data_IF_152422141232
#
_entry.id   IF_152422141232
#
_cell.length_a   1.000
_cell.length_b   1.000
_cell.length_c   1.000
_cell.angle_alpha   90.00
_cell.angle_beta   90.00
_cell.angle_gamma   90.00
#
_symmetry.space_group_name_H-M   'P 1'
#
loop_
_entity.id
_entity.type
_entity.pdbx_description
1 polymer ?
#
# COMPACT_ATOMS: atom_id res chain seq x y z
N UNK A 1 6.80 37.77 20.77
CA UNK A 1 6.83 36.05 20.61
C UNK A 1 5.99 35.55 19.48
N UNK A 2 4.69 36.13 19.12
CA UNK A 2 3.24 35.91 18.58
C UNK A 2 3.89 35.76 16.67
N UNK A 3 5.06 36.94 16.14
CA UNK A 3 5.48 37.03 15.44
C UNK A 3 6.59 35.84 14.89
N UNK A 4 7.51 35.24 15.67
CA UNK A 4 8.44 34.22 15.21
C UNK A 4 7.61 32.73 15.31
N UNK A 5 6.79 32.58 16.06
CA UNK A 5 5.79 31.72 16.17
C UNK A 5 5.20 31.55 14.66
N UNK A 6 4.85 32.45 14.60
CA UNK A 6 3.89 32.73 12.62
C UNK A 6 5.04 32.43 11.81
N UNK A 7 6.71 33.03 11.79
CA UNK A 7 7.57 32.63 10.74
C UNK A 7 8.07 31.06 10.93
N UNK A 8 8.10 30.45 12.11
CA UNK A 8 8.59 29.08 12.36
C UNK A 8 7.34 28.19 11.59
N UNK A 9 6.25 28.30 11.69
CA UNK A 9 4.66 27.62 11.60
C UNK A 9 4.54 27.85 9.98
N UNK A 10 5.45 29.18 9.38
CA UNK A 10 5.07 29.33 8.22
C UNK A 10 6.16 28.57 7.60
N UNK A 11 7.01 27.76 7.84
CA UNK A 11 8.25 27.11 7.48
C UNK A 11 7.91 25.80 7.40
N UNK A 12 7.41 25.42 8.28
CA UNK A 12 7.26 23.95 9.05
C UNK A 12 5.99 22.75 9.16
N UNK A 13 5.07 23.23 8.22
CA UNK A 13 3.72 23.25 8.14
C UNK A 13 3.52 22.12 8.07
N UNK A 14 4.32 21.59 6.89
CA UNK A 14 4.68 20.08 6.71
C UNK A 14 4.89 19.12 7.39
N UNK A 15 5.84 19.41 8.32
CA UNK A 15 6.15 18.80 8.97
C UNK A 15 5.35 18.63 10.52
N UNK A 16 4.46 19.88 10.44
CA UNK A 16 3.10 20.03 11.54
C UNK A 16 2.35 18.81 11.21
N UNK A 17 1.90 18.59 9.70
CA UNK A 17 0.96 17.90 9.50
C UNK A 17 1.14 16.64 9.77
N UNK A 18 2.28 16.09 9.29
CA UNK A 18 2.90 14.73 9.62
C UNK A 18 3.29 14.72 11.40
N UNK A 19 3.56 15.40 12.01
CA UNK A 19 3.34 15.26 13.28
C UNK A 19 1.64 14.90 13.90
N UNK A 20 1.00 15.71 13.38
CA UNK A 20 -0.93 15.62 13.74
C UNK A 20 -1.17 14.39 13.19
N UNK A 21 -0.52 13.88 12.20
CA UNK A 21 -0.87 12.40 11.18
C UNK A 21 -0.25 11.07 12.44
N UNK A 22 0.91 11.41 12.78
CA UNK A 22 1.37 10.69 13.59
C UNK A 22 1.05 10.01 15.02
N UNK A 23 0.58 11.57 15.46
CA UNK A 23 -0.34 11.21 17.16
C UNK A 23 -1.52 11.13 16.71
N UNK A 24 -2.42 11.17 15.70
CA UNK A 24 -3.54 10.52 15.60
C UNK A 24 -3.66 9.00 15.03
N UNK A 25 -2.43 8.72 14.45
CA UNK A 25 -2.48 7.09 14.28
C UNK A 25 -1.80 6.74 15.82
N UNK A 26 -1.03 7.57 16.53
CA UNK A 26 -0.85 6.95 17.93
C UNK A 26 -2.04 6.80 18.73
N UNK A 27 -2.59 7.30 18.82
CA UNK A 27 -4.12 7.58 20.21
C UNK A 27 -4.70 6.84 19.16
N UNK A 28 -4.76 6.20 18.00
CA UNK A 28 -5.98 5.58 17.30
C UNK A 28 -5.52 4.08 17.35
N UNK A 29 -3.92 3.31 17.28
CA UNK A 29 -3.64 2.59 17.88
C UNK A 29 -3.97 1.78 18.90
N UNK A 30 -4.38 2.70 20.17
CA UNK A 30 -4.12 2.20 21.43
C UNK A 30 -5.76 1.24 21.75
N UNK A 31 -6.63 1.37 20.88
CA UNK A 31 -7.79 1.11 20.43
C UNK A 31 -7.91 -0.31 19.39
N UNK A 32 -6.88 -0.82 18.95
CA UNK A 32 -6.55 -1.95 18.27
C UNK A 32 -6.18 -2.97 18.74
N UNK A 33 -6.59 -4.51 18.24
CA UNK A 33 -6.29 -5.79 19.30
C UNK A 33 -6.40 -6.50 18.56
N UNK A 34 -5.31 -7.55 19.04
CA UNK A 34 -4.96 -8.81 18.25
C UNK A 34 -6.50 -9.46 17.98
N UNK A 35 -6.77 -10.47 16.70
CA UNK A 35 -7.65 -11.34 15.98
C UNK A 35 -7.22 -12.81 16.52
N UNK A 36 -8.24 -13.25 16.35
CA UNK A 36 -8.00 -15.04 16.81
C UNK A 36 -7.64 -15.69 15.44
N UNK A 37 -7.09 -15.18 14.22
CA UNK A 37 -6.87 -16.31 13.44
C UNK A 37 -5.64 -16.19 13.32
N UNK A 38 -4.94 -15.47 12.08
CA UNK A 38 -3.49 -15.70 11.90
C UNK A 38 -2.83 -15.16 13.00
N UNK A 39 -3.01 -13.87 13.91
CA UNK A 39 -2.18 -13.54 14.94
C UNK A 39 -1.88 -14.58 16.55
N UNK A 40 -3.44 -15.60 16.42
CA UNK A 40 -3.49 -16.60 17.34
C UNK A 40 -2.07 -17.44 16.77
N UNK A 41 -2.32 -17.98 15.58
CA UNK A 41 -1.18 -19.09 15.61
C UNK A 41 0.50 -18.53 15.55
N UNK A 42 0.83 -17.26 15.37
CA UNK A 42 1.90 -16.73 15.39
C UNK A 42 2.48 -16.42 16.97
N UNK A 43 0.65 -15.89 17.77
CA UNK A 43 1.38 -15.87 18.97
C UNK A 43 1.22 -17.22 19.41
N UNK A 44 0.94 -18.19 19.73
CA UNK A 44 1.39 -19.83 19.97
C UNK A 44 3.56 -19.64 19.48
N UNK A 45 3.36 -19.90 18.30
CA UNK A 45 4.80 -20.15 18.28
C UNK A 45 5.94 -19.06 18.61
N UNK A 46 5.16 -18.17 19.21
CA UNK A 46 6.10 -16.59 19.68
C UNK A 46 6.60 -17.44 21.04
N UNK A 47 5.81 -18.51 21.60
CA UNK A 47 6.13 -18.63 23.23
C UNK A 47 7.21 -19.90 23.13
N UNK A 48 7.46 -20.54 21.85
CA UNK A 48 8.51 -22.03 21.72
C UNK A 48 9.83 -21.25 22.20
N UNK A 49 10.49 -22.50 22.53
CA UNK A 49 12.04 -22.28 22.47
C UNK A 49 12.08 -21.65 21.13
N UNK A 50 14.06 -20.97 21.36
CA UNK A 50 14.45 -20.97 19.85
C UNK A 50 14.66 -22.16 18.91
N UNK A 51 14.78 -23.64 19.19
CA UNK A 51 14.92 -24.24 18.22
C UNK A 51 13.27 -24.47 17.68
N UNK A 52 12.44 -24.67 18.44
CA UNK A 52 10.95 -25.50 18.12
C UNK A 52 10.70 -23.92 17.06
N UNK A 53 10.99 -22.73 17.55
CA UNK A 53 10.66 -21.53 16.31
C UNK A 53 11.46 -21.47 15.11
N UNK A 54 12.11 -22.23 14.75
CA UNK A 54 12.67 -22.21 13.74
C UNK A 54 12.11 -23.85 13.08
N UNK A 55 12.26 -24.80 13.99
CA UNK A 55 11.45 -25.78 13.31
C UNK A 55 9.68 -25.68 12.75
N UNK A 56 9.01 -24.49 13.33
CA UNK A 56 7.76 -23.27 12.53
C UNK A 56 7.92 -23.06 11.59
N UNK A 57 9.20 -21.82 11.78
CA UNK A 57 9.58 -21.18 10.81
C UNK A 57 9.88 -22.36 9.53
N UNK A 58 10.57 -23.21 9.56
CA UNK A 58 10.82 -24.10 8.04
C UNK A 58 9.43 -24.44 7.50
N UNK A 59 8.45 -24.99 8.55
CA UNK A 59 7.21 -25.40 7.81
C UNK A 59 6.73 -24.21 7.52
N UNK A 60 6.50 -23.12 8.01
CA UNK A 60 6.00 -21.97 7.32
C UNK A 60 6.59 -21.29 5.91
N UNK A 61 7.73 -21.43 5.78
CA UNK A 61 7.94 -21.17 4.52
C UNK A 61 8.20 -22.10 3.55
N UNK A 62 7.90 -23.66 3.98
CA UNK A 62 6.96 -24.77 2.91
C UNK A 62 5.71 -24.88 3.11
N UNK A 63 5.26 -24.22 3.36
CA UNK A 63 3.81 -24.37 3.37
C UNK A 63 2.43 -23.93 3.77
N UNK A 64 2.90 -22.06 4.17
CA UNK A 64 2.31 -21.47 4.76
C UNK A 64 2.73 -20.12 3.78
N UNK A 65 3.71 -19.44 4.45
CA UNK A 65 3.99 -18.37 3.02
C UNK A 65 5.58 -17.95 3.22
N UNK A 66 6.38 -18.00 2.11
CA UNK A 66 7.45 -17.62 1.76
C UNK A 66 7.94 -16.19 2.60
N UNK A 67 7.46 -15.54 3.31
CA UNK A 67 8.00 -14.23 3.71
C UNK A 67 8.42 -14.37 4.83
N UNK A 68 9.49 -14.64 5.21
CA UNK A 68 10.24 -15.09 6.59
C UNK A 68 10.44 -14.22 6.78
N UNK A 69 11.70 -13.29 6.53
CA UNK A 69 11.88 -11.85 7.68
C UNK A 69 10.89 -11.18 8.32
N UNK A 70 9.43 -11.27 7.58
CA UNK A 70 8.57 -10.09 8.15
C UNK A 70 8.04 -11.14 8.81
N UNK A 71 7.87 -12.30 8.94
CA UNK A 71 7.27 -13.18 9.86
C UNK A 71 8.25 -13.24 10.95
N UNK A 72 9.39 -13.88 11.05
CA UNK A 72 10.03 -13.80 12.38
C UNK A 72 10.06 -12.33 12.80
N UNK A 73 9.79 -11.31 12.37
CA UNK A 73 9.62 -9.62 13.24
C UNK A 73 8.36 -9.87 13.80
N UNK A 74 7.47 -10.32 12.79
CA UNK A 74 6.32 -9.56 13.70
C UNK A 74 5.97 -11.23 14.61
N UNK A 75 6.62 -12.33 14.99
CA UNK A 75 6.22 -13.13 15.83
C UNK A 75 7.18 -12.88 17.35
N UNK A 76 8.33 -12.27 16.82
CA UNK A 76 9.05 -11.49 18.04
C UNK A 76 8.32 -10.46 18.92
N UNK A 77 7.48 -9.27 17.61
CA UNK A 77 6.76 -8.57 18.48
C UNK A 77 5.01 -9.29 19.15
N UNK A 78 4.41 -10.24 18.92
CA UNK A 78 3.50 -10.99 19.69
C UNK A 78 3.75 -11.46 20.68
N UNK A 79 4.92 -11.62 20.73
CA UNK A 79 5.58 -12.37 21.97
C UNK A 79 4.86 -11.05 23.44
N UNK A 80 4.88 -10.14 23.03
CA UNK A 80 4.44 -8.83 24.05
C UNK A 80 3.06 -8.55 23.69
N UNK A 81 2.02 -9.19 22.94
CA UNK A 81 1.04 -8.79 22.30
C UNK A 81 1.46 -7.66 21.42
N UNK A 82 -0.31 -6.64 21.97
CA UNK A 82 -0.27 -5.28 20.80
C UNK A 82 0.87 -4.15 21.15
N UNK A 83 1.23 -4.32 22.68
CA UNK A 83 1.72 -3.03 23.05
C UNK A 83 3.11 -1.93 22.40
N UNK A 84 3.87 -3.39 22.30
CA UNK A 84 5.17 -2.95 21.21
C UNK A 84 4.32 -2.35 19.69
N UNK A 85 3.80 -3.18 19.31
CA UNK A 85 3.25 -2.90 17.85
C UNK A 85 2.35 -1.59 17.67
N UNK A 86 1.91 -0.91 18.85
CA UNK A 86 1.34 0.38 18.84
C UNK A 86 2.00 1.40 19.04
N UNK A 87 2.96 1.35 19.12
CA UNK A 87 4.19 2.11 18.87
C UNK A 87 4.63 2.01 17.70
N UNK A 88 5.60 1.44 17.42
CA UNK A 88 6.10 0.66 16.37
C UNK A 88 5.26 1.06 14.57
N UNK A 89 4.23 0.83 14.58
CA UNK A 89 3.67 0.42 13.18
C UNK A 89 3.53 2.20 13.02
N UNK A 90 2.77 2.75 13.77
CA UNK A 90 2.56 4.51 13.78
C UNK A 90 3.78 4.60 13.11
N UNK A 91 4.76 4.91 13.89
CA UNK A 91 6.40 5.44 13.87
C UNK A 91 7.02 4.84 12.35
N UNK A 92 6.53 3.88 11.74
CA UNK A 92 6.65 3.18 10.07
C UNK A 92 5.93 3.91 9.46
N UNK A 93 4.69 3.83 9.66
CA UNK A 93 3.76 4.92 8.52
C UNK A 93 4.09 6.25 8.70
N UNK A 94 4.14 6.56 9.66
CA UNK A 94 4.83 7.96 9.41
C UNK A 94 6.38 8.30 8.71
N UNK A 95 7.19 7.28 8.98
CA UNK A 95 8.46 7.53 8.06
C UNK A 95 7.76 7.04 6.73
N UNK A 96 7.03 6.62 6.21
CA UNK A 96 6.28 6.12 5.13
C UNK A 96 6.53 7.18 4.17
N UNK A 97 5.17 8.07 4.95
CA UNK A 97 4.88 9.14 4.93
C UNK A 97 5.68 10.00 4.25
N UNK A 98 6.76 10.43 5.11
CA UNK A 98 7.54 11.40 5.25
C UNK A 98 8.46 11.38 4.10
N UNK A 99 8.97 9.79 3.59
CA UNK A 99 10.07 9.25 2.88
C UNK A 99 9.40 9.24 1.60
N UNK A 100 8.10 8.74 1.42
CA UNK A 100 7.41 8.88 0.09
C UNK A 100 7.58 10.63 -0.38
N UNK A 101 7.04 11.37 0.76
CA UNK A 101 7.40 13.05 0.25
C UNK A 101 8.59 13.75 -0.07
N UNK A 102 9.81 13.07 0.50
CA UNK A 102 11.04 12.80 -0.18
C UNK A 102 11.48 12.55 -1.46
N UNK A 103 11.04 11.33 -1.54
CA UNK A 103 11.20 11.13 -2.64
C UNK A 103 10.31 11.70 -3.99
N UNK A 104 9.41 12.40 -3.81
CA UNK A 104 8.46 13.01 -4.84
C UNK A 104 9.21 14.21 -4.79
N UNK A 105 9.30 15.24 -3.98
CA UNK A 105 9.96 16.28 -3.83
C UNK A 105 11.18 16.35 -4.00
N UNK A 106 11.08 18.02 -5.34
CA UNK A 106 12.25 18.19 -6.52
C UNK A 106 13.13 18.91 -5.71
N UNK A 107 12.78 19.96 -4.39
CA UNK A 107 13.78 20.53 -3.87
C UNK A 107 13.69 20.30 -2.03
N UNK A 108 14.55 20.90 -1.63
CA UNK A 108 13.81 21.04 0.10
C UNK A 108 12.40 22.06 0.41
N UNK A 109 12.54 23.08 -0.08
CA UNK A 109 11.32 23.89 -0.19
C UNK A 109 9.97 23.49 -0.71
N UNK A 110 9.99 22.73 -1.81
CA UNK A 110 9.07 21.81 -1.98
C UNK A 110 7.98 20.52 -1.10
N UNK A 111 8.86 20.16 0.03
CA UNK A 111 9.02 18.96 0.54
C UNK A 111 7.89 19.21 1.80
N UNK A 112 7.49 20.88 2.21
CA UNK A 112 6.40 21.07 3.17
C UNK A 112 5.33 21.00 2.24
N UNK A 113 5.07 21.27 1.03
CA UNK A 113 3.50 21.47 0.00
C UNK A 113 3.70 19.68 -0.06
N UNK A 114 4.50 19.33 -0.74
CA UNK A 114 4.40 17.53 -0.97
C UNK A 114 4.09 16.65 0.74
N UNK A 115 4.83 17.14 1.81
CA UNK A 115 4.03 16.24 3.26
C UNK A 115 2.46 16.34 3.12
N UNK A 116 2.49 17.84 3.02
CA UNK A 116 0.48 18.05 3.12
C UNK A 116 -0.40 17.08 2.64
N UNK A 117 0.60 17.06 1.07
CA UNK A 117 -0.50 16.05 0.17
C UNK A 117 -0.04 14.83 0.32
N UNK A 118 0.67 14.01 0.79
CA UNK A 118 1.05 12.82 1.13
C UNK A 118 0.66 12.57 2.88
N UNK A 119 0.21 13.13 3.47
CA UNK A 119 -0.78 13.47 4.68
C UNK A 119 -2.23 13.16 4.05
N UNK A 120 -2.45 13.67 3.25
CA UNK A 120 -4.00 13.85 3.03
C UNK A 120 -4.24 12.94 1.80
N UNK A 121 -3.49 12.16 1.26
CA UNK A 121 -3.60 11.34 0.63
C UNK A 121 -3.65 9.73 1.19
N UNK A 122 -2.88 9.97 2.06
CA UNK A 122 -3.18 8.11 2.95
C UNK A 122 -3.96 8.69 4.02
N UNK A 123 -4.49 9.93 4.72
CA UNK A 123 -5.45 9.57 5.20
C UNK A 123 -6.96 9.67 4.36
N UNK A 124 -6.75 10.09 3.53
CA UNK A 124 -7.95 9.62 2.69
C UNK A 124 -8.18 7.67 1.81
N UNK A 125 -7.15 7.31 2.65
CA UNK A 125 -7.45 5.66 1.95
C UNK A 125 -8.27 4.91 3.35
N UNK A 126 -9.26 4.41 2.44
CA UNK A 126 -10.66 3.69 2.73
C UNK A 126 -10.37 2.52 3.83
N UNK A 127 -11.29 2.98 5.15
CA UNK A 127 -10.79 2.25 6.62
C UNK A 127 -10.51 0.63 6.10
N UNK A 128 -12.09 0.06 5.80
CA UNK A 128 -11.87 -0.95 4.84
C UNK A 128 -10.71 -2.03 4.58
N UNK A 129 -9.94 -0.96 3.54
CA UNK A 129 -8.18 -1.71 3.53
C UNK A 129 -7.22 -1.28 4.29
N UNK A 130 -7.67 -0.46 5.27
CA UNK A 130 -6.66 0.05 6.78
C UNK A 130 -6.45 -1.36 7.78
N UNK A 131 -8.00 -1.79 7.41
CA UNK A 131 -8.61 -2.46 9.04
C UNK A 131 -7.43 -4.16 8.49
N UNK A 132 -7.69 -4.61 7.15
CA UNK A 132 -6.81 -5.36 6.63
C UNK A 132 -5.66 -5.45 6.11
N UNK A 133 -5.22 -4.18 6.46
CA UNK A 133 -2.96 -4.11 5.97
C UNK A 133 -2.77 -3.27 7.56
N UNK A 134 -3.45 -1.80 7.86
CA UNK A 134 -2.51 -1.02 8.94
C UNK A 134 -3.46 -1.51 10.25
N UNK A 135 -4.48 -1.65 10.83
CA UNK A 135 -4.67 -2.04 11.90
C UNK A 135 -4.92 -3.53 11.90
N UNK A 136 -4.74 -4.78 11.49
CA UNK A 136 -4.49 -5.66 11.44
C UNK A 136 -2.71 -6.28 12.00
N UNK A 137 -2.51 -6.74 12.80
CA UNK A 137 -1.51 -6.31 13.37
C UNK A 137 0.01 -7.59 12.41
N UNK A 138 -0.54 -8.55 11.80
CA UNK A 138 0.10 -9.26 10.81
C UNK A 138 -0.31 -8.36 9.35
N UNK A 139 -1.19 -8.12 8.98
CA UNK A 139 -1.53 -7.37 7.96
C UNK A 139 -0.67 -6.27 7.67
N UNK A 140 -0.38 -5.10 8.83
CA UNK A 140 0.62 -4.19 8.91
C UNK A 140 2.60 -4.90 8.52
N UNK A 141 2.60 -5.98 9.33
CA UNK A 141 3.93 -6.19 9.07
C UNK A 141 4.41 -6.36 7.39
N UNK A 142 2.76 -7.27 7.11
CA UNK A 142 3.68 -7.53 5.63
C UNK A 142 3.30 -6.22 4.63
N UNK A 143 2.31 -5.18 4.58
CA UNK A 143 1.54 -4.63 4.06
C UNK A 143 2.19 -2.81 4.53
N UNK A 144 2.63 -2.62 5.48
CA UNK A 144 3.49 -1.64 5.98
C UNK A 144 4.64 -1.35 5.99
N UNK A 145 5.68 -2.30 6.57
CA UNK A 145 6.55 -2.54 7.35
C UNK A 145 7.65 -2.63 6.04
N UNK A 146 7.49 -3.00 4.84
CA UNK A 146 8.22 -2.83 3.44
C UNK A 146 8.09 -1.63 3.08
N UNK A 147 7.26 -0.48 3.28
CA UNK A 147 7.33 0.61 2.36
C UNK A 147 8.62 1.50 2.79
N UNK A 148 8.80 1.86 3.85
CA UNK A 148 10.18 2.70 4.49
C UNK A 148 11.05 1.99 4.27
N UNK A 149 11.64 1.07 3.76
CA UNK A 149 12.65 0.31 3.50
C UNK A 149 13.18 0.36 2.10
N UNK A 150 11.98 0.16 1.26
CA UNK A 150 11.83 0.90 -0.27
C UNK A 150 11.94 1.86 -0.33
N UNK A 151 11.44 2.96 0.61
CA UNK A 151 12.21 4.54 0.13
C UNK A 151 13.40 4.76 0.67
N UNK A 152 13.74 4.13 1.34
CA UNK A 152 15.06 4.35 2.19
C UNK A 152 16.04 3.56 0.85
N UNK A 153 15.98 2.65 0.36
CA UNK A 153 16.55 2.01 -0.49
C UNK A 153 16.89 2.85 -2.06
N UNK A 154 15.55 3.26 -2.27
CA UNK A 154 15.11 4.30 -3.61
C UNK A 154 15.85 5.71 -3.44
N UNK A 155 16.02 6.08 -2.26
CA UNK A 155 16.67 7.84 -1.47
C UNK A 155 18.29 7.39 -1.41
N UNK A 156 18.71 6.29 -0.80
CA UNK A 156 19.91 6.25 -0.92
C UNK A 156 20.80 6.15 -2.22
N UNK A 157 19.86 5.46 -3.18
CA UNK A 157 20.21 5.31 -4.60
C UNK A 157 20.45 6.59 -5.24
N UNK A 158 19.33 7.54 -5.05
CA UNK A 158 19.28 8.49 -5.54
C UNK A 158 20.56 9.74 -4.61
N UNK A 159 20.47 9.52 -3.64
CA UNK A 159 21.50 10.59 -2.82
C UNK A 159 22.81 10.15 -3.24
N UNK A 160 23.32 9.07 -3.37
CA UNK A 160 24.61 8.37 -3.10
C UNK A 160 25.27 8.60 -1.56
N UNK A 161 23.95 8.47 -0.78
CA UNK A 161 24.48 8.24 0.66
C UNK A 161 24.02 6.88 1.24
N UNK A 162 24.74 6.16 2.02
CA UNK A 162 24.64 5.49 2.99
C UNK A 162 24.65 4.27 1.73
N UNK A 163 25.38 3.65 0.36
CA UNK A 163 25.32 2.96 -0.60
C UNK A 163 25.59 1.45 -0.15
N UNK A 164 26.16 1.61 1.15
CA UNK A 164 26.51 0.44 1.75
C UNK A 164 25.52 -0.72 2.41
N UNK A 165 24.59 0.12 2.91
CA UNK A 165 22.94 -0.05 3.13
C UNK A 165 22.31 -0.38 1.84
N UNK A 166 22.29 -0.39 0.62
CA UNK A 166 21.42 -0.64 -0.27
C UNK A 166 21.49 -2.24 -0.48
N UNK A 167 22.32 -3.16 -0.40
CA UNK A 167 22.49 -4.47 -0.91
C UNK A 167 21.27 -5.43 0.25
N UNK A 168 21.38 -4.80 1.61
CA UNK A 168 20.62 -5.55 2.18
C UNK A 168 19.46 -4.92 1.89
N UNK A 169 19.11 -3.49 1.96
CA UNK A 169 17.57 -3.22 2.01
C UNK A 169 17.29 -3.64 0.58
N UNK A 170 17.65 -3.74 -0.66
CA UNK A 170 17.52 -4.28 -1.74
C UNK A 170 16.80 -5.80 -1.27
N UNK A 171 17.62 -7.36 -0.62
CA UNK A 171 17.28 -8.00 -0.45
C UNK A 171 15.60 -8.06 0.66
N UNK A 172 15.87 -7.43 1.56
CA UNK A 172 14.86 -7.52 2.42
C UNK A 172 13.76 -6.30 1.51
N UNK A 173 14.02 -5.89 1.31
CA UNK A 173 12.61 -5.37 -0.04
C UNK A 173 12.33 -6.34 -0.85
N UNK A 174 12.69 -7.41 -1.76
CA UNK A 174 13.15 -8.45 -2.13
C UNK A 174 11.90 -9.69 -1.66
N UNK A 175 12.33 -9.88 -0.47
CA UNK A 175 12.30 -10.63 0.68
C UNK A 175 10.72 -10.64 1.54
N UNK A 176 10.24 -9.06 1.26
CA UNK A 176 8.93 -8.75 2.08
C UNK A 176 7.70 -9.69 1.54
N UNK A 177 7.38 -8.79 0.50
CA UNK A 177 6.03 -9.46 -0.25
C UNK A 177 5.95 -9.70 -1.80
N UNK A 178 5.80 -11.11 -2.35
CA UNK A 178 5.31 -11.00 -3.99
C UNK A 178 5.73 -9.72 -4.60
N UNK A 179 4.09 -8.93 -4.45
CA UNK A 179 4.20 -7.56 -4.65
C UNK A 179 5.19 -6.62 -4.59
N UNK A 180 5.44 -6.05 -3.23
CA UNK A 180 6.67 -5.18 -3.15
C UNK A 180 7.77 -5.79 -3.81
N UNK A 181 8.02 -6.94 -3.42
CA UNK A 181 9.07 -7.35 -4.19
C UNK A 181 9.59 -7.37 -5.56
N UNK A 182 8.30 -7.11 -6.54
CA UNK A 182 8.36 -7.26 -7.78
C UNK A 182 8.35 -6.10 -8.41
N UNK A 183 8.08 -5.39 -7.56
CA UNK A 183 7.07 -3.04 -7.44
C UNK A 183 8.84 -2.96 -7.24
N UNK A 184 9.42 -2.95 -6.85
CA UNK A 184 11.21 -2.76 -6.22
C UNK A 184 11.91 -3.43 -6.87
N UNK A 185 11.68 -4.58 -7.47
CA UNK A 185 12.80 -4.85 -8.82
C UNK A 185 12.54 -4.43 -9.65
N UNK A 186 11.21 -4.52 -10.34
CA UNK A 186 10.50 -3.61 -11.99
C UNK A 186 11.25 -1.83 -11.93
N UNK A 187 11.40 -1.59 -10.39
CA UNK A 187 11.20 0.05 -10.47
C UNK A 187 13.28 0.37 -10.26
N UNK A 188 13.71 -0.50 -9.64
CA UNK A 188 15.27 -0.57 -10.26
C UNK A 188 15.59 -0.64 -11.34
N UNK A 189 15.19 -1.80 -12.22
CA UNK A 189 15.42 -2.09 -13.49
C UNK A 189 15.38 -0.86 -14.70
N UNK A 190 13.94 -0.07 -14.07
CA UNK A 190 13.57 0.61 -14.87
C UNK A 190 14.40 1.81 -14.70
N UNK A 191 14.67 1.93 -13.35
CA UNK A 191 15.77 3.45 -12.89
C UNK A 191 16.46 3.01 -13.83
N UNK A 192 17.67 2.11 -13.80
CA UNK A 192 18.96 1.76 -14.15
C UNK A 192 18.92 1.79 -15.48
N UNK A 193 18.54 1.40 -16.30
CA UNK A 193 17.87 1.38 -16.81
C UNK A 193 17.39 2.84 -17.68
N UNK A 194 16.83 3.99 -17.66
CA UNK A 194 16.98 5.08 -18.00
C UNK A 194 17.96 5.46 -17.63
N UNK A 195 18.56 5.42 -16.51
CA UNK A 195 19.69 6.37 -16.25
C UNK A 195 21.14 5.96 -17.19
N UNK A 196 21.13 4.38 -17.34
CA UNK A 196 22.28 4.10 -18.76
C UNK A 196 22.19 4.61 -19.56
N UNK A 197 20.79 4.39 -20.20
CA UNK A 197 20.38 4.93 -21.81
C UNK A 197 20.08 6.03 -22.15
N UNK A 198 19.31 6.94 -21.41
CA UNK A 198 18.77 8.44 -21.33
C UNK A 198 19.66 9.51 -21.16
N UNK A 199 20.26 8.80 -19.68
CA UNK A 199 20.84 10.17 -18.62
C UNK A 199 22.30 9.77 -19.15
N UNK A 200 22.78 8.67 -19.35
CA UNK A 200 24.37 8.52 -19.51
C UNK A 200 24.93 8.86 -18.36
N UNK A 201 24.38 8.19 -16.96
CA UNK A 201 25.15 8.33 -16.03
C UNK A 201 25.38 6.95 -15.11
N UNK A 202 26.60 7.22 -15.36
CA UNK A 202 27.48 6.02 -14.44
C UNK A 202 27.58 5.76 -12.86
N UNK A 203 27.47 7.15 -12.21
CA UNK A 203 27.55 7.50 -10.89
C UNK A 203 27.20 6.20 -10.33
N UNK A 204 27.81 5.37 -9.16
CA UNK A 204 27.28 4.83 -8.49
C UNK A 204 26.65 3.24 -8.99
N UNK A 205 26.78 3.09 -10.28
CA UNK A 205 26.19 1.67 -11.24
C UNK A 205 26.28 0.38 -10.55
N UNK A 206 27.55 0.53 -9.61
CA UNK A 206 28.09 -1.01 -9.29
C UNK A 206 26.75 -1.28 -8.06
N UNK A 207 26.37 -0.14 -7.04
CA UNK A 207 25.54 0.12 -6.02
C UNK A 207 24.20 -0.18 -6.73
N UNK A 208 23.73 0.54 -7.94
CA UNK A 208 22.42 -0.17 -8.40
C UNK A 208 22.49 -1.49 -8.84
N UNK A 209 23.22 -1.90 -9.52
CA UNK A 209 23.18 -3.23 -9.87
C UNK A 209 23.66 -4.26 -9.08
N UNK A 210 23.97 -4.14 -7.71
CA UNK A 210 24.44 -4.88 -6.86
C UNK A 210 22.75 -4.66 -6.05
N UNK A 211 22.54 -3.49 -6.07
CA UNK A 211 20.68 -3.65 -5.16
C UNK A 211 19.84 -4.16 -6.48
N UNK A 212 19.96 -4.56 -7.46
CA UNK A 212 19.05 -5.01 -8.68
C UNK A 212 19.25 -6.45 -8.03
N UNK A 213 20.21 -6.81 -8.18
CA UNK A 213 20.22 -8.58 -8.15
C UNK A 213 20.18 -8.75 -6.42
N UNK A 214 20.53 -8.25 -5.27
CA UNK A 214 20.24 -8.61 -3.87
C UNK A 214 18.58 -8.45 -3.85
N UNK A 215 17.90 -7.60 -4.81
CA UNK A 215 16.17 -7.57 -5.01
C UNK A 215 15.87 -8.69 -5.45
N UNK A 216 16.54 -9.12 -6.89
CA UNK A 216 15.84 -10.01 -7.47
C UNK A 216 16.12 -11.39 -6.42
N UNK A 217 17.43 -11.76 -5.68
CA UNK A 217 17.51 -12.57 -4.82
C UNK A 217 16.59 -13.08 -3.59
N UNK A 218 16.21 -11.61 -3.41
CA UNK A 218 15.20 -11.51 -2.20
C UNK A 218 13.76 -12.26 -3.07
N UNK A 219 13.51 -11.92 -4.06
CA UNK A 219 11.86 -11.86 -4.70
C UNK A 219 12.34 -13.62 -5.25
N UNK A 220 13.03 -14.30 -5.64
CA UNK A 220 13.67 -15.47 -6.02
C UNK A 220 13.30 -16.38 -4.67
N UNK A 221 13.86 -15.68 -3.52
CA UNK A 221 13.35 -16.70 -1.84
C UNK A 221 11.74 -17.11 -1.74
N UNK A 222 10.78 -15.55 -2.05
CA UNK A 222 9.60 -15.90 -2.75
C UNK A 222 8.82 -16.28 -3.17
N UNK A 223 9.08 -16.00 -4.34
CA UNK A 223 8.61 -17.06 -5.60
C UNK A 223 9.00 -18.15 -6.06
N UNK A 224 10.08 -19.14 -5.23
CA UNK A 224 10.58 -20.11 -5.29
C UNK A 224 10.60 -21.26 -3.73
N UNK A 225 9.71 -20.62 -3.02
CA UNK A 225 9.08 -21.37 -1.86
C UNK A 225 8.33 -21.67 -2.52
N UNK A 226 7.88 -23.53 -1.61
CA UNK A 226 6.86 -24.39 -2.35
C UNK A 226 5.79 -23.51 -1.68
N UNK A 227 5.37 -23.29 -0.54
CA UNK A 227 4.22 -22.91 -0.44
C UNK A 227 3.32 -21.53 -1.76
N UNK A 228 4.91 -21.04 -1.71
CA UNK A 228 4.15 -19.87 -3.21
C UNK A 228 3.60 -21.10 -4.43
N UNK A 229 4.68 -21.50 -4.45
CA UNK A 229 4.35 -22.23 -5.60
C UNK A 229 2.76 -23.55 -5.47
N UNK A 230 2.67 -23.88 -4.62
CA UNK A 230 1.62 -24.67 -4.43
C UNK A 230 0.12 -23.76 -4.44
N UNK A 231 0.02 -22.79 -3.95
CA UNK A 231 -1.25 -21.44 -4.28
C UNK A 231 -1.16 -21.32 -5.92
N UNK A 232 0.18 -21.39 -6.68
CA UNK A 232 0.17 -20.51 -8.31
C UNK A 232 -0.88 -22.20 -8.87
N UNK A 233 -0.91 -23.20 -8.18
CA UNK A 233 -1.49 -24.60 -8.95
C UNK A 233 -2.71 -24.38 -9.00
N UNK A 234 -2.92 -24.06 -7.94
CA UNK A 234 -4.79 -24.32 -7.40
C UNK A 234 -5.52 -23.28 -7.93
N UNK A 235 -5.28 -22.55 -8.97
CA UNK A 235 -5.65 -21.42 -9.74
C UNK A 235 -6.97 -22.06 -10.34
N UNK A 236 -8.08 -21.72 -10.17
CA UNK A 236 -9.68 -21.98 -11.23
C UNK A 236 -9.55 -20.88 -12.09
N UNK A 237 -10.48 -20.91 -13.27
CA UNK A 237 -10.72 -19.96 -14.40
C UNK A 237 -9.61 -19.47 -15.39
N UNK A 238 -10.15 -18.98 -16.50
CA UNK A 238 -10.05 -18.64 -17.60
C UNK A 238 -8.90 -17.20 -17.13
N UNK A 239 -7.81 -17.41 -18.20
CA UNK A 239 -7.41 -15.53 -17.80
C UNK A 239 -8.20 -14.73 -17.89
N UNK A 240 -9.10 -14.52 -19.51
CA UNK A 240 -10.50 -13.76 -19.65
C UNK A 240 -10.53 -13.44 -17.93
N UNK A 241 -11.61 -14.10 -17.63
CA UNK A 241 -12.22 -14.15 -16.59
C UNK A 241 -11.54 -13.48 -15.42
N UNK A 242 -10.24 -13.99 -15.11
CA UNK A 242 -9.84 -13.34 -14.28
C UNK A 242 -9.21 -11.92 -14.59
N UNK A 243 -8.75 -11.19 -15.56
CA UNK A 243 -8.74 -9.82 -15.99
C UNK A 243 -10.05 -9.04 -15.84
N UNK A 244 -10.90 -9.61 -16.42
CA UNK A 244 -12.15 -9.31 -16.65
C UNK A 244 -12.96 -8.70 -14.73
N UNK A 245 -12.51 -9.63 -13.71
CA UNK A 245 -12.77 -9.88 -12.35
C UNK A 245 -11.68 -8.96 -11.63
N UNK A 246 -10.63 -9.19 -12.03
CA UNK A 246 -9.41 -8.17 -11.37
C UNK A 246 -10.22 -6.59 -11.84
N UNK A 247 -10.28 -6.45 -12.88
CA UNK A 247 -10.19 -4.72 -13.59
C UNK A 247 -11.57 -4.24 -12.84
N UNK A 248 -12.66 -5.02 -13.47
CA UNK A 248 -14.07 -4.33 -13.71
C UNK A 248 -14.84 -4.71 -12.31
N UNK A 249 -14.91 -5.89 -11.60
CA UNK A 249 -15.44 -5.97 -10.50
C UNK A 249 -14.74 -5.49 -8.58
N UNK A 250 -13.71 -5.97 -9.06
CA UNK A 250 -12.17 -5.96 -7.79
C UNK A 250 -11.96 -4.45 -8.04
N UNK A 251 -11.43 -3.41 -8.99
CA UNK A 251 -11.27 -2.13 -9.11
C UNK A 251 -12.17 -1.35 -9.27
N UNK A 252 -13.03 -1.47 -10.00
CA UNK A 252 -14.06 -0.21 -10.03
C UNK A 252 -15.50 -0.55 -9.77
N UNK A 253 -15.55 -1.36 -9.35
CA UNK A 253 -17.08 -1.84 -9.00
C UNK A 253 -16.88 -2.13 -7.39
N UNK A 254 -15.51 -2.26 -6.69
CA UNK A 254 -15.56 -1.94 -5.47
C UNK A 254 -15.55 -0.70 -4.88
N UNK A 255 -16.59 -0.86 -3.57
CA UNK A 255 -16.79 0.71 -3.00
C UNK A 255 -15.41 1.08 -2.31
N UNK A 256 -14.78 0.27 -1.59
CA UNK A 256 -13.41 0.36 -1.16
C UNK A 256 -12.46 1.38 -2.19
N UNK A 257 -12.57 0.86 -3.65
CA UNK A 257 -11.61 1.40 -4.64
C UNK A 257 -11.98 2.39 -4.87
N UNK A 258 -12.99 2.37 -5.11
CA UNK A 258 -14.27 3.62 -6.13
C UNK A 258 -13.61 4.81 -5.38
N UNK A 259 -13.85 5.15 -4.34
CA UNK A 259 -13.68 6.36 -3.58
C UNK A 259 -12.01 6.91 -3.97
N UNK A 260 -11.13 5.93 -3.55
CA UNK A 260 -9.95 6.05 -3.92
C UNK A 260 -9.42 6.54 -5.12
N UNK A 261 -9.98 5.67 -6.49
CA UNK A 261 -10.03 5.69 -8.06
C UNK A 261 -10.14 7.22 -7.69
N UNK A 262 -11.48 7.38 -7.46
CA UNK A 262 -11.93 9.49 -7.34
C UNK A 262 -11.02 10.51 -7.02
N UNK A 263 -10.12 9.95 -6.26
CA UNK A 263 -9.40 11.04 -5.41
C UNK A 263 -8.09 10.96 -6.70
N UNK A 264 -7.41 9.66 -7.06
CA UNK A 264 -6.38 9.60 -8.27
C UNK A 264 -7.08 10.59 -9.20
N UNK A 265 -8.08 10.25 -10.22
CA UNK A 265 -8.85 10.90 -11.19
C UNK A 265 -8.97 12.55 -10.77
N UNK A 266 -9.12 13.27 -9.58
CA UNK A 266 -9.49 14.32 -8.74
C UNK A 266 -7.83 15.19 -8.92
N UNK A 267 -7.00 14.36 -8.28
CA UNK A 267 -5.66 14.97 -8.54
C UNK A 267 -4.86 15.19 -9.95
N UNK A 268 -5.56 14.07 -10.76
CA UNK A 268 -4.86 14.24 -12.34
C UNK A 268 -5.87 15.06 -13.16
N UNK A 269 -6.91 15.34 -12.98
CA UNK A 269 -7.96 16.37 -13.68
C UNK A 269 -7.10 17.54 -13.07
N UNK A 270 -6.70 17.82 -11.33
CA UNK A 270 -6.32 19.07 -10.78
C UNK A 270 -4.76 19.85 -11.69
N UNK A 271 -4.19 18.55 -11.50
CA UNK A 271 -2.93 18.73 -12.34
C UNK A 271 -3.28 19.12 -13.99
N UNK A 272 -4.16 18.46 -15.02
CA UNK A 272 -4.41 19.35 -16.19
C UNK A 272 -4.85 20.56 -16.11
N UNK A 273 -5.63 20.54 -15.22
CA UNK A 273 -6.20 21.98 -15.13
C UNK A 273 -5.04 22.95 -15.00
N UNK A 274 -4.28 22.85 -13.70
CA UNK A 274 -3.10 23.64 -13.76
C UNK A 274 -2.37 23.82 -14.81
N UNK A 275 -1.96 23.02 -15.64
CA UNK A 275 -0.52 22.48 -16.64
C UNK A 275 -1.58 22.88 -18.14
N UNK A 276 -2.63 23.53 -18.31
CA UNK A 276 -3.48 23.80 -19.13
C UNK A 276 -2.90 25.13 -19.17
N UNK A 277 -2.78 25.70 -20.35
CA UNK A 277 -2.65 27.07 -21.16
C UNK A 277 -4.08 28.09 -21.82
N UNK A 278 -4.57 26.95 -22.55
CA UNK A 278 -5.59 26.95 -23.64
C UNK A 278 -7.02 26.92 -22.24
N UNK A 279 -8.02 27.96 -22.23
CA UNK A 279 -8.90 27.99 -21.40
C UNK A 279 -9.82 26.53 -22.25
N UNK A 280 -10.21 26.00 -23.27
CA UNK A 280 -10.85 24.23 -23.78
C UNK A 280 -10.23 23.27 -23.07
N UNK A 281 -8.78 23.42 -23.09
CA UNK A 281 -8.05 22.21 -22.19
C UNK A 281 -8.54 22.48 -20.10
N UNK A 282 -8.58 23.60 -20.40
CA UNK A 282 -9.24 23.43 -18.92
C UNK A 282 -10.46 23.06 -18.48
N UNK A 283 -11.51 23.44 -19.60
CA UNK A 283 -12.93 23.23 -19.91
C UNK A 283 -13.02 21.81 -19.74
N UNK A 284 -12.25 20.84 -20.58
CA UNK A 284 -12.13 19.61 -20.61
C UNK A 284 -11.66 18.78 -19.48
N UNK A 285 -10.27 19.18 -19.05
CA UNK A 285 -10.13 18.41 -17.44
C UNK A 285 -10.93 19.02 -16.12
N UNK A 286 -12.28 19.74 -16.43
CA UNK A 286 -13.37 20.48 -15.42
C UNK A 286 -14.87 19.20 -15.72
N UNK A 287 -14.78 19.33 -17.12
CA UNK A 287 -16.18 18.10 -17.70
C UNK A 287 -15.40 16.85 -17.26
N UNK A 288 -14.38 16.22 -17.64
CA UNK A 288 -13.87 15.07 -17.46
C UNK A 288 -14.07 14.73 -15.78
N UNK A 289 -13.79 15.56 -14.99
CA UNK A 289 -13.70 15.63 -13.22
C UNK A 289 -14.84 15.40 -13.06
N UNK A 290 -15.84 16.16 -13.67
CA UNK A 290 -17.73 16.13 -13.20
C UNK A 290 -17.77 14.89 -13.84
N UNK A 291 -17.83 14.02 -15.16
CA UNK A 291 -17.93 13.12 -15.88
C UNK A 291 -17.46 11.95 -14.82
N UNK A 292 -16.27 11.62 -14.50
CA UNK A 292 -15.59 10.62 -13.70
C UNK A 292 -16.75 10.63 -12.48
N UNK A 293 -16.78 12.12 -11.47
CA UNK A 293 -17.90 12.05 -10.54
C UNK A 293 -19.32 11.64 -10.37
N UNK A 294 -19.77 11.74 -11.97
CA UNK A 294 -21.43 11.51 -12.08
C UNK A 294 -21.51 9.99 -12.35
N UNK A 295 -20.38 9.33 -13.20
CA UNK A 295 -20.59 7.83 -13.71
C UNK A 295 -20.20 6.72 -12.37
N UNK A 296 -19.52 7.63 -11.29
CA UNK A 296 -18.94 6.72 -10.10
C UNK A 296 -20.27 6.99 -9.15
N UNK A 297 -20.91 7.88 -9.23
CA UNK A 297 -21.99 8.60 -8.39
C UNK A 297 -23.42 6.96 -8.89
N UNK A 298 -23.32 6.98 -10.14
CA UNK A 298 -24.64 6.28 -10.94
C UNK A 298 -24.04 4.84 -10.83
N UNK A 299 -22.73 4.37 -10.48
CA UNK A 299 -22.20 3.02 -10.60
C UNK A 299 -23.23 2.66 -9.21
N UNK A 300 -23.11 3.10 -8.32
CA UNK A 300 -23.69 2.58 -6.99
C UNK A 300 -25.23 2.74 -6.82
N UNK A 301 -25.90 3.56 -7.68
CA UNK A 301 -27.57 3.23 -8.02
C UNK A 301 -28.21 2.03 -8.53
N UNK A 302 -29.24 1.44 -7.59
CA UNK A 302 -29.64 0.56 -8.00
C UNK A 302 -30.13 0.33 -9.56
N UNK A 303 -29.96 0.52 -10.74
CA UNK A 303 -30.05 0.82 -12.29
C UNK A 303 -29.95 -0.44 -13.07
N UNK A 304 -29.83 -0.90 -12.42
CA UNK A 304 -29.75 -2.29 -13.12
C UNK A 304 -28.23 -1.90 -14.75
N UNK A 305 -28.51 -2.31 -15.82
CA UNK A 305 -27.51 -2.39 -16.82
C UNK A 305 -27.38 -0.71 -17.14
N UNK A 306 -28.05 0.30 -16.40
CA UNK A 306 -27.31 1.31 -16.51
C UNK A 306 -26.33 1.45 -15.45
N UNK A 307 -26.12 1.23 -13.82
CA UNK A 307 -25.49 1.17 -13.15
C UNK A 307 -24.32 0.32 -13.65
N UNK A 308 -24.51 -0.98 -14.14
CA UNK A 308 -23.67 -2.14 -15.04
C UNK A 308 -22.54 -1.09 -15.78
N UNK A 309 -22.81 -0.10 -17.29
CA UNK A 309 -22.42 0.63 -18.41
C UNK A 309 -21.97 1.40 -17.56
N UNK A 310 -22.03 2.42 -16.26
CA UNK A 310 -21.39 3.34 -15.77
C UNK A 310 -20.25 2.91 -15.36
N UNK A 311 -19.85 2.03 -14.91
CA UNK A 311 -18.48 1.03 -14.29
C UNK A 311 -17.46 0.94 -15.31
N UNK A 312 -18.15 0.83 -16.54
CA UNK A 312 -17.53 0.98 -17.62
C UNK A 312 -16.69 2.57 -18.25
N UNK A 313 -17.66 2.80 -18.64
CA UNK A 313 -17.82 4.68 -18.51
C UNK A 313 -16.83 5.27 -17.70
N UNK A 314 -16.74 5.20 -16.48
CA UNK A 314 -15.91 5.14 -15.47
C UNK A 314 -14.44 4.94 -14.90
N UNK A 315 -14.20 3.71 -15.84
CA UNK A 315 -13.09 3.01 -15.46
C UNK A 315 -12.54 3.70 -17.27
N UNK A 316 -13.00 3.69 -18.18
CA UNK A 316 -11.96 4.43 -19.32
C UNK A 316 -11.90 5.89 -18.78
N UNK A 317 -12.85 6.73 -18.36
CA UNK A 317 -12.62 8.02 -18.26
C UNK A 317 -11.37 8.40 -17.22
N UNK A 318 -11.12 7.34 -16.09
CA UNK A 318 -10.50 7.07 -15.09
C UNK A 318 -9.03 7.01 -15.90
N UNK A 319 -9.02 5.91 -16.80
CA UNK A 319 -8.13 5.32 -17.46
C UNK A 319 -7.23 6.49 -18.29
N UNK A 320 -8.47 7.14 -19.02
CA UNK A 320 -8.22 8.43 -20.00
C UNK A 320 -6.76 9.62 -18.92
N UNK A 321 -8.13 10.04 -18.05
CA UNK A 321 -7.39 10.54 -17.19
C UNK A 321 -6.05 10.65 -16.60
N UNK A 322 -5.71 9.48 -16.01
CA UNK A 322 -4.69 9.41 -15.63
C UNK A 322 -3.76 8.90 -16.07
N UNK A 323 -3.55 8.23 -17.36
CA UNK A 323 -2.58 8.01 -18.53
C UNK A 323 -2.33 9.26 -19.05
N UNK A 324 -3.13 10.51 -19.72
CA UNK A 324 -2.94 11.54 -19.75
C UNK A 324 -2.65 12.78 -19.18
N UNK A 325 -2.59 12.80 -17.37
CA UNK A 325 -2.01 13.39 -17.02
C UNK A 325 -0.25 13.18 -16.34
N UNK A 326 -0.24 11.41 -16.50
CA UNK A 326 1.07 10.63 -16.36
C UNK A 326 1.91 11.58 -17.62
N UNK A 327 1.28 11.15 -19.21
CA UNK A 327 2.34 11.90 -19.99
C UNK A 327 2.57 13.22 -20.12
N UNK A 328 1.45 14.21 -19.92
CA UNK A 328 1.66 15.27 -19.55
C UNK A 328 3.18 15.52 -18.81
N UNK A 329 2.66 15.02 -17.23
CA UNK A 329 3.97 15.33 -16.63
C UNK A 329 5.60 14.92 -17.12
N UNK A 330 5.62 13.78 -17.71
CA UNK A 330 6.75 13.17 -18.56
C UNK A 330 6.94 13.92 -19.28
N UNK A 331 6.39 14.62 -20.67
CA UNK A 331 6.51 15.49 -21.02
C UNK A 331 7.52 17.05 -20.30
N UNK A 332 6.82 17.35 -19.37
CA UNK A 332 7.75 18.48 -18.44
C UNK A 332 8.21 18.28 -18.05
N UNK A 333 8.53 16.82 -17.75
CA UNK A 333 10.09 16.34 -17.13
C UNK A 333 9.94 15.54 -15.87
N UNK A 334 9.18 15.52 -15.33
CA UNK A 334 8.90 14.54 -14.21
C UNK A 334 8.36 13.30 -14.57
N UNK A 335 9.38 11.78 -14.55
CA UNK A 335 8.47 10.94 -14.44
C UNK A 335 8.09 9.83 -13.46
N UNK A 336 8.14 10.65 -12.57
CA UNK A 336 7.52 9.94 -11.16
C UNK A 336 6.39 9.36 -11.40
N UNK A 337 5.36 9.78 -12.03
CA UNK A 337 3.86 9.63 -12.08
C UNK A 337 3.63 8.55 -13.48
N UNK A 338 4.46 8.51 -13.82
CA UNK A 338 4.00 7.67 -15.47
C UNK A 338 4.93 6.23 -14.33
N UNK A 339 5.86 6.35 -13.96
CA UNK A 339 6.55 5.34 -13.31
C UNK A 339 5.74 4.81 -12.03
N UNK A 340 5.10 5.44 -11.01
CA UNK A 340 4.46 5.14 -9.92
C UNK A 340 3.13 4.77 -10.64
N UNK A 341 2.24 4.89 -11.76
CA UNK A 341 1.25 4.13 -12.34
C UNK A 341 1.75 2.89 -13.21
N UNK A 342 2.44 3.03 -13.54
CA UNK A 342 3.19 1.34 -13.96
C UNK A 342 3.33 0.39 -13.43
N UNK A 343 4.21 0.35 -12.63
CA UNK A 343 4.21 -0.05 -10.98
C UNK A 343 3.41 -0.36 -10.33
N UNK A 344 1.98 0.32 -9.77
CA UNK A 344 0.72 0.16 -9.55
C UNK A 344 -0.08 -0.64 -9.86
N UNK A 345 -0.10 -0.45 -11.21
CA UNK A 345 -1.24 -1.86 -12.52
C UNK A 345 0.02 -2.68 -12.42
N UNK A 346 0.97 -2.56 -12.80
CA UNK A 346 1.96 -4.24 -12.62
C UNK A 346 1.99 -4.53 -10.66
N UNK A 347 1.49 -4.56 -10.02
CA UNK A 347 1.54 -4.74 -8.89
C UNK A 347 0.42 -5.78 -8.58
N UNK A 348 -0.71 -5.48 -9.32
CA UNK A 348 -2.01 -6.16 -9.68
C UNK A 348 -1.64 -7.52 -10.77
N UNK A 349 -1.32 -7.15 -11.65
CA UNK A 349 -0.92 -8.00 -12.85
C UNK A 349 -0.10 -9.63 -11.86
N UNK A 350 0.34 -9.31 -10.82
CA UNK A 350 0.48 -10.80 -10.08
C UNK A 350 -1.06 -11.21 -9.38
N UNK A 351 -1.57 -10.38 -9.46
CA UNK A 351 -3.10 -11.19 -8.68
C UNK A 351 -3.51 -11.93 -9.83
N UNK A 352 -3.30 -11.89 -11.18
CA UNK A 352 -3.82 -12.99 -12.13
C UNK A 352 -3.54 -14.17 -12.30
N UNK A 353 -2.20 -14.31 -11.18
CA UNK A 353 -2.10 -15.52 -11.07
C UNK A 353 -1.94 -16.64 -9.62
N UNK A 354 -2.97 -15.72 -9.04
CA UNK A 354 -3.25 -16.50 -7.98
C UNK A 354 -4.69 -16.95 -7.46
N UNK A 355 -5.14 -17.83 -6.83
CA UNK A 355 -6.46 -17.98 -6.70
C UNK A 355 -7.28 -16.92 -5.82
N UNK A 356 -6.87 -16.19 -5.00
CA UNK A 356 -7.50 -15.38 -4.37
C UNK A 356 -6.96 -14.05 -4.34
N UNK A 357 -8.40 -13.29 -4.75
CA UNK A 357 -7.69 -11.58 -4.56
C UNK A 357 -8.54 -10.98 -3.67
N UNK A 358 -7.10 -11.00 -2.81
CA UNK A 358 -8.32 -9.99 -1.25
C UNK A 358 -7.92 -8.64 -1.51
N UNK A 359 -8.36 -7.50 -0.52
CA UNK A 359 -8.70 -6.05 -0.57
C UNK A 359 -7.39 -5.48 -0.33
N UNK A 360 -6.42 -6.43 0.49
CA UNK A 360 -5.31 -6.31 1.75
C UNK A 360 -3.85 -6.41 0.15
N UNK A 361 -4.30 -7.56 -0.39
CA UNK A 361 -3.31 -7.14 -2.04
C UNK A 361 -3.10 -5.89 -2.95
N UNK A 362 -4.56 -5.32 -2.76
CA UNK A 362 -4.11 -3.89 -3.16
C UNK A 362 -3.56 -2.85 -2.44
N UNK A 363 -2.80 -2.92 -1.60
CA UNK A 363 -2.23 -2.14 -0.67
C UNK A 363 -0.98 -1.46 -1.36
N UNK A 364 0.21 -2.13 -1.81
CA UNK A 364 1.05 -2.06 -2.49
C UNK A 364 0.36 -1.27 -3.90
N UNK A 365 0.06 -1.41 -4.42
CA UNK A 365 -0.89 -0.29 -6.14
C UNK A 365 -1.33 1.02 -4.95
N UNK A 366 -1.92 1.11 -4.03
CA UNK A 366 -2.32 1.99 -3.35
C UNK A 366 -1.32 3.36 -2.59
N UNK A 367 0.06 2.35 -2.54
CA UNK A 367 1.62 3.06 -1.77
C UNK A 367 1.84 3.77 -3.66
N UNK A 368 1.87 3.16 -4.23
CA UNK A 368 2.63 3.25 -6.26
C UNK A 368 1.21 4.53 -6.04
N UNK A 369 0.20 4.13 -6.04
CA UNK A 369 -0.85 5.63 -6.71
C UNK A 369 -0.60 6.54 -5.58
N UNK A 370 -0.62 6.35 -4.39
CA UNK A 370 -0.70 7.91 -3.77
C UNK A 370 0.77 8.70 -4.43
N UNK A 371 1.63 7.95 -4.78
CA UNK A 371 3.15 8.49 -5.18
C UNK A 371 2.70 9.08 -6.70
N UNK A 372 1.75 8.42 -7.27
CA UNK A 372 1.45 9.48 -8.48
C UNK A 372 0.44 10.50 -8.06
N UNK A 373 -0.21 10.39 -7.04
CA UNK A 373 -1.21 11.48 -7.30
C UNK A 373 -0.09 12.59 -6.47
N UNK A 374 0.46 12.29 -5.47
CA UNK A 374 1.87 13.43 -4.63
C UNK A 374 2.29 13.93 -5.58
N UNK A 375 2.81 13.29 -6.54
CA UNK A 375 3.83 14.18 -7.49
C UNK A 375 3.60 14.70 -8.69
N UNK A 376 1.65 14.45 -8.62
CA UNK A 376 0.80 16.33 -9.46
C UNK A 376 0.55 16.82 -9.20
N UNK A 377 0.19 16.37 -7.40
CA UNK A 377 0.15 17.88 -7.14
C UNK A 377 1.21 18.15 -6.37
N UNK A 378 2.39 18.35 -6.11
CA UNK A 378 3.35 18.69 -5.93
C UNK A 378 3.95 19.80 -6.74
N UNK A 379 3.78 19.29 -8.00
CA UNK A 379 4.27 19.87 -9.44
C UNK A 379 2.95 20.94 -9.89
N UNK A 380 1.54 21.12 -9.28
CA UNK A 380 0.78 21.35 -9.55
C UNK A 380 0.44 23.29 -9.66
N UNK A 381 0.04 24.09 -10.06
CA UNK A 381 0.00 25.48 -9.56
C UNK A 381 -1.17 25.84 -9.01
N UNK A 382 -0.82 26.42 -7.67
CA UNK A 382 -2.22 25.99 -6.72
C UNK A 382 -1.90 27.57 -6.62
N UNK A 383 -1.80 28.78 -7.92
CA UNK A 383 -1.88 30.02 -7.43
C UNK A 383 -3.47 30.73 -7.34
N UNK A 384 -4.24 30.17 -8.52
CA UNK A 384 -5.35 30.34 -8.40
C UNK A 384 -6.46 29.75 -7.12
N UNK A 385 -7.04 30.94 -6.43
CA UNK A 385 -7.84 30.65 -5.49
C UNK A 385 -8.75 29.62 -5.45
N UNK A 386 -9.14 29.67 -6.68
CA UNK A 386 -10.38 28.61 -7.22
C UNK A 386 -10.27 26.97 -6.85
N UNK A 387 -8.46 26.89 -7.56
CA UNK A 387 -8.51 25.43 -7.50
C UNK A 387 -7.04 25.06 -6.11
N UNK A 388 -7.19 26.10 -5.24
CA UNK A 388 -6.88 25.77 -3.72
C UNK A 388 -7.85 25.25 -3.28
N UNK A 389 -9.39 26.39 -3.01
CA UNK A 389 -10.37 26.05 -2.97
C UNK A 389 -11.23 24.58 -3.30
N UNK A 390 -11.21 23.83 -4.35
CA UNK A 390 -11.53 22.55 -4.79
C UNK A 390 -10.26 21.54 -4.63
N UNK A 391 -9.16 21.83 -4.26
CA UNK A 391 -8.26 21.13 -3.44
C UNK A 391 -8.68 20.67 -2.16
N UNK A 392 -8.74 21.54 -1.16
CA UNK A 392 -9.14 21.88 -0.04
C UNK A 392 -10.33 21.15 0.63
N UNK A 393 -11.34 21.31 -0.48
CA UNK A 393 -12.81 20.95 -0.55
C UNK A 393 -12.79 19.19 -0.49
N UNK A 394 -12.15 18.65 -1.67
CA UNK A 394 -11.86 17.56 -2.04
C UNK A 394 -11.47 16.58 -0.44
N UNK A 395 -10.35 17.13 -0.02
CA UNK A 395 -9.64 16.35 0.94
C UNK A 395 -10.34 16.54 2.30
N UNK A 396 -11.54 17.58 2.16
CA UNK A 396 -12.05 17.82 3.62
C UNK A 396 -13.37 16.97 3.34
N UNK A 397 -13.75 16.61 2.34
CA UNK A 397 -14.68 15.16 2.19
C UNK A 397 -14.54 14.27 2.31
N UNK A 398 -13.42 13.64 1.70
CA UNK A 398 -12.92 12.59 1.83
C UNK A 398 -12.18 12.43 3.28
N UNK A 399 -11.58 13.04 3.99
CA UNK A 399 -11.44 12.90 5.44
C UNK A 399 -12.47 13.09 6.00
N UNK A 400 -13.33 13.50 5.92
CA UNK A 400 -15.02 13.23 6.63
C UNK A 400 -15.58 11.74 6.20
N UNK A 401 -15.42 11.53 4.86
CA UNK A 401 -16.18 10.27 4.93
C UNK A 401 -14.80 8.99 5.90
N UNK A 402 -13.68 8.98 5.70
CA UNK A 402 -12.84 8.34 6.47
C UNK A 402 -12.53 8.53 8.10
N UNK A 403 -12.92 9.75 8.61
CA UNK A 403 -13.42 9.86 9.59
C UNK A 403 -14.19 8.70 10.22
N UNK A 404 -15.69 9.21 9.53
CA UNK A 404 -16.51 8.10 10.07
C UNK A 404 -16.10 6.60 10.02
N UNK A 405 -16.17 5.83 9.22
CA UNK A 405 -15.06 4.68 8.99
C UNK A 405 -14.26 4.10 10.25
N UNK A 406 -13.08 5.35 10.37
CA UNK A 406 -12.45 5.45 11.86
C UNK A 406 -13.40 5.21 13.26
N UNK A 407 -13.92 5.95 13.12
CA UNK A 407 -14.89 6.14 14.53
C UNK A 407 -15.47 4.91 14.34
N UNK A 408 -16.57 4.37 13.28
CA UNK A 408 -17.09 2.97 13.73
C UNK A 408 -15.90 2.03 13.78
N UNK A 409 -14.92 2.18 13.09
CA UNK A 409 -14.25 0.40 13.32
C UNK A 409 -13.36 0.36 14.85
N UNK A 410 -12.75 1.71 15.66
CA UNK A 410 -12.11 1.97 16.30
C UNK A 410 -13.73 1.14 17.73
N UNK A 411 -14.81 1.98 17.74
CA UNK A 411 -16.43 1.34 18.30
C UNK A 411 -16.50 -0.39 18.16
N UNK A 412 -16.01 -0.71 16.85
CA UNK A 412 -16.58 -2.10 16.86
C UNK A 412 -15.09 -2.69 17.39
N UNK A 413 -13.63 -2.45 17.38
CA UNK A 413 -12.95 -3.19 18.05
C UNK A 413 -13.01 -3.51 20.05
N UNK A 414 -13.21 -1.83 20.21
CA UNK A 414 -13.73 -1.66 21.60
C UNK A 414 -15.17 -2.79 22.05
N UNK A 415 -15.83 -2.78 21.54
CA UNK A 415 -16.96 -3.64 21.70
C UNK A 415 -16.45 -5.60 22.04
N UNK A 416 -15.69 -5.58 20.71
CA UNK A 416 -15.38 -6.89 20.43
C UNK A 416 -14.52 -7.44 21.51
N UNK A 417 -13.91 -6.59 21.91
CA UNK A 417 -12.74 -6.94 23.05
C UNK A 417 -13.13 -6.47 24.38
N UNK A 418 -14.25 -6.07 24.90
CA UNK A 418 -15.46 -6.17 25.69
C UNK A 418 -15.90 -7.64 25.63
N UNK A 419 -16.11 -7.92 24.65
CA UNK A 419 -16.83 -9.38 24.54
C UNK A 419 -16.25 -10.91 24.81
N UNK A 420 -14.59 -10.19 24.87
CA UNK A 420 -14.02 -11.35 24.64
C UNK A 420 -13.58 -12.03 23.19
N UNK A 421 -14.12 -11.23 22.19
CA UNK A 421 -13.76 -11.68 20.90
C UNK A 421 -12.09 -11.36 20.28
N UNK A 422 -11.57 -10.40 20.55
CA UNK A 422 -10.02 -9.99 20.98
C UNK A 422 -9.34 -10.08 21.53
N UNK A 423 -7.85 -9.57 22.00
CA UNK A 423 -7.40 -9.84 22.93
C UNK A 423 -6.22 -8.32 22.76
N UNK A 424 -5.77 -7.82 23.93
CA UNK A 424 -4.28 -7.07 23.85
C UNK A 424 -2.66 -8.55 24.38
N UNK A 425 -3.13 -9.24 24.13
CA UNK A 425 -2.02 -10.51 24.56
C UNK A 425 -3.07 -11.62 24.56
N UNK A 426 -2.49 -12.50 23.82
CA UNK A 426 -2.65 -14.28 24.02
C UNK A 426 -2.15 -14.36 24.94
N UNK A 427 -3.05 -15.09 25.93
CA UNK A 427 -2.41 -15.68 27.54
C UNK A 427 -1.65 -17.05 27.04
N UNK A 428 -1.05 -17.33 26.43
CA UNK A 428 -0.26 -18.95 26.03
C UNK A 428 1.11 -19.27 26.74
N UNK A 429 1.20 -20.38 27.34
CA UNK A 429 1.92 -20.93 28.05
C UNK A 429 3.26 -21.34 26.93
N UNK A 430 4.57 -21.22 27.72
CA UNK A 430 5.55 -21.67 26.97
C UNK A 430 4.61 -23.15 26.12
N UNK A 431 5.15 -23.08 24.91
CA UNK A 431 5.29 -24.12 23.91
C UNK A 431 6.07 -25.24 23.96
N UNK A 432 5.82 -26.55 24.35
CA UNK A 432 7.40 -27.79 24.09
C UNK A 432 6.75 -27.69 22.39
N UNK A 433 7.86 -28.84 22.01
CA UNK A 433 8.36 -29.14 20.73
C UNK A 433 7.00 -30.17 19.85
N UNK A 434 6.41 -31.10 20.80
CA UNK A 434 5.12 -31.41 20.60
C UNK A 434 3.90 -30.47 20.39
N UNK A 435 3.52 -29.69 21.24
CA UNK A 435 2.80 -28.06 21.31
C UNK A 435 2.85 -27.51 19.54
N UNK A 436 3.97 -27.40 18.98
CA UNK A 436 4.64 -26.74 17.84
C UNK A 436 3.98 -27.57 16.55
N UNK A 437 4.37 -29.17 17.06
CA UNK A 437 3.70 -29.91 16.04
C UNK A 437 2.10 -30.09 15.81
N UNK A 438 1.76 -29.75 16.34
CA UNK A 438 0.10 -30.49 16.87
C UNK A 438 -0.36 -29.17 16.14
N UNK A 439 0.32 -27.55 16.69
CA UNK A 439 0.21 -26.54 15.74
C UNK A 439 0.34 -26.32 13.94
N UNK A 440 1.28 -27.25 13.52
CA UNK A 440 1.40 -27.43 12.94
C UNK A 440 0.82 -28.04 11.83
N UNK A 441 0.53 -29.31 12.51
CA UNK A 441 -1.08 -30.13 12.02
C UNK A 441 -2.07 -29.67 11.85
N UNK A 442 -2.39 -28.84 12.86
CA UNK A 442 -3.68 -28.29 12.89
C UNK A 442 -4.13 -26.93 11.78
N UNK A 443 -3.02 -26.56 11.42
CA UNK A 443 -2.76 -25.70 10.19
C UNK A 443 -2.85 -26.37 9.09
N UNK A 444 -2.02 -27.69 8.45
CA UNK A 444 -2.38 -28.32 7.29
C UNK A 444 -4.03 -28.80 7.14
N UNK A 445 -4.71 -29.41 8.71
CA UNK A 445 -6.11 -29.71 8.47
C UNK A 445 -6.61 -28.89 7.69
N UNK A 446 -6.52 -27.68 8.57
CA UNK A 446 -7.67 -26.29 7.75
C UNK A 446 -7.10 -25.91 6.31
N UNK A 447 -5.66 -26.01 6.16
CA UNK A 447 -5.15 -26.36 4.25
C UNK A 447 -5.57 -26.98 3.82
N UNK A 448 -6.42 -28.36 4.35
CA UNK A 448 -6.29 -29.30 3.52
C UNK A 448 -7.98 -29.67 3.32
N UNK A 449 -8.73 -28.57 4.14
CA UNK A 449 -10.28 -28.35 4.11
C UNK A 449 -10.73 -26.81 3.01
N UNK A 450 -9.75 -26.23 3.49
CA UNK A 450 -9.40 -25.39 2.40
C UNK A 450 -9.55 -25.52 0.91
N UNK A 451 -8.95 -26.36 0.58
CA UNK A 451 -8.21 -26.87 -0.64
C UNK A 451 -9.63 -27.91 -1.31
N UNK A 452 -10.15 -28.77 -0.46
CA UNK A 452 -11.12 -29.29 -0.56
C UNK A 452 -12.37 -28.68 -0.78
N UNK A 453 -12.48 -27.99 0.19
CA UNK A 453 -13.71 -27.29 -0.37
C UNK A 453 -13.58 -26.12 -1.61
N UNK A 454 -12.57 -25.72 -2.47
CA UNK A 454 -12.45 -25.62 -3.46
C UNK A 454 -12.36 -26.02 -4.55
N UNK A 455 -11.97 -27.53 -4.30
CA UNK A 455 -12.15 -28.31 -5.53
C UNK A 455 -13.79 -28.58 -5.74
N UNK A 456 -14.30 -28.94 -4.48
CA UNK A 456 -16.28 -28.61 -4.16
C UNK A 456 -16.35 -27.64 -5.47
N UNK A 457 -16.53 -26.26 -4.81
CA UNK A 457 -17.37 -25.40 -5.32
C UNK A 457 -16.39 -25.11 -7.08
N UNK A 458 -15.36 -25.63 -7.42
CA UNK A 458 -14.83 -25.66 -8.80
C UNK A 458 -15.20 -27.36 -10.05
N UNK A 459 -16.51 -27.44 -9.07
CA UNK A 459 -16.99 -28.78 -9.81
C UNK A 459 -18.10 -28.18 -10.66
N UNK A 460 -18.32 -28.34 -12.08
CA UNK A 460 -19.34 -27.65 -12.64
C UNK A 460 -20.95 -28.01 -12.38
#
# INVERSE_FOLDING_TARGET
MKNKLRTVAGNHYGHFCLGLLFCFFLVYFQFLYLGFVDDLVYSTAAQASFSDFLHFMRYHYNYANGRTWVHVLLIAFLRFGVYPWRVFMPVCFAASVYLIARLVSPSAQSLQKTLVWTCAAFLCVNIGLYKDTLFWMTGSFNYILPVPFICLLLLSLRSGRHLWCTPILGLLCGASTEQYGMITFGCLLLWLGYREFRLKEHAHRVWFIVSVLTTLAGVLTLVLSPSVRARTYARTGTLAGRISYLFFNFWFHSGMMGVFLALLAAAACLYLYSAASKRLWKAAALLTAAGIAALEAVSFLPLGTISALSVYGFAAAFLFAVFFAAAAAFRAGNGIPLLALLLGGGAQVMMLVTDRMAERTTMASVFCFAVFAVSLLAHADFSKKLLRIAAVLCVCLFAAYSAAGYVSYAAAQRAAFAAGECVAKHDIPHQSREDIDKLIEMCEEVRLEQVEAHLQAAKP
#
